data_IF_166025939428
#
_entry.id   IF_166025939428
#
_cell.length_a   1.000
_cell.length_b   1.000
_cell.length_c   1.000
_cell.angle_alpha   90.00
_cell.angle_beta   90.00
_cell.angle_gamma   90.00
#
_symmetry.space_group_name_H-M   'P 1'
#
loop_
_entity.id
_entity.type
_entity.pdbx_description
1 polymer ?
#
# COMPACT_ATOMS: atom_id res chain seq x y z
N UNK A 1 7.72 0.42 15.88
CA UNK A 1 6.64 1.52 14.97
C UNK A 1 6.66 0.71 13.56
N UNK A 2 5.53 0.99 13.29
CA UNK A 2 4.74 0.39 12.17
C UNK A 2 4.91 1.54 11.15
N UNK A 3 5.12 1.52 9.78
CA UNK A 3 5.03 1.66 8.89
C UNK A 3 3.95 0.93 7.88
N UNK A 4 2.64 2.04 7.40
CA UNK A 4 1.72 1.24 6.57
C UNK A 4 1.34 2.39 5.66
N UNK A 5 1.82 2.07 3.85
CA UNK A 5 1.51 2.76 3.40
C UNK A 5 0.75 2.06 2.07
N UNK A 6 0.17 2.52 1.31
CA UNK A 6 -0.08 2.02 -0.56
C UNK A 6 0.02 3.54 -1.47
N UNK A 7 0.35 3.11 -2.71
CA UNK A 7 0.41 4.19 -3.69
C UNK A 7 -0.59 3.16 -5.06
N UNK A 8 -1.10 4.27 -5.29
CA UNK A 8 -2.15 4.35 -6.76
C UNK A 8 -1.89 4.82 -7.73
N UNK A 9 -1.95 4.39 -8.74
CA UNK A 9 -1.87 4.90 -10.01
C UNK A 9 -3.00 5.84 -10.76
N UNK A 10 -3.46 6.22 -9.90
CA UNK A 10 -4.48 8.00 -10.30
C UNK A 10 -3.71 8.88 -9.32
N UNK A 11 -4.44 9.66 -10.43
CA UNK A 11 -4.42 11.70 -9.78
C UNK A 11 -5.06 11.40 -8.44
N UNK A 12 -4.74 12.68 -7.53
CA UNK A 12 -4.88 13.07 -6.22
C UNK A 12 -6.75 12.92 -6.19
N UNK A 13 -7.61 13.26 -6.74
CA UNK A 13 -8.66 13.18 -6.92
C UNK A 13 -9.39 11.89 -7.53
N UNK A 14 -9.04 11.88 -8.17
CA UNK A 14 -9.53 9.85 -8.72
C UNK A 14 -9.10 9.39 -7.40
N UNK A 15 -8.12 9.24 -6.98
CA UNK A 15 -7.49 8.59 -5.62
C UNK A 15 -8.51 8.72 -4.51
N UNK A 16 -8.88 9.85 -4.06
CA UNK A 16 -9.76 9.99 -3.01
C UNK A 16 -10.87 9.67 -3.38
N UNK A 17 -11.65 9.79 -4.66
CA UNK A 17 -13.33 9.09 -4.81
C UNK A 17 -12.97 7.49 -4.67
N UNK A 18 -11.56 6.60 -5.53
CA UNK A 18 -11.83 5.44 -5.30
C UNK A 18 -11.93 5.31 -3.73
N UNK A 19 -10.96 5.70 -2.91
CA UNK A 19 -10.88 5.50 -1.94
C UNK A 19 -12.35 5.56 -1.03
N UNK A 20 -13.07 6.64 -1.20
CA UNK A 20 -14.43 6.70 -0.59
C UNK A 20 -15.08 5.66 -0.79
N UNK A 21 -15.37 5.19 -2.20
CA UNK A 21 -15.88 3.88 -3.03
C UNK A 21 -15.78 2.69 -2.65
N UNK A 22 -14.25 2.73 -2.05
CA UNK A 22 -13.91 1.33 -1.58
C UNK A 22 -14.26 1.02 0.02
N UNK A 23 -14.54 2.48 0.79
CA UNK A 23 -14.54 1.91 1.93
C UNK A 23 -16.19 2.47 2.04
N UNK A 24 -16.63 2.62 1.27
CA UNK A 24 -18.15 2.75 1.05
C UNK A 24 -18.66 3.90 2.27
N UNK A 25 -17.95 5.22 2.26
CA UNK A 25 -18.23 6.10 3.09
C UNK A 25 -18.08 7.29 2.10
N UNK A 26 -18.64 8.44 2.59
CA UNK A 26 -18.91 9.41 2.56
C UNK A 26 -17.77 10.28 2.89
N UNK A 27 -16.79 10.64 2.45
CA UNK A 27 -15.28 11.24 3.70
C UNK A 27 -15.51 12.61 3.40
N UNK A 28 -15.46 13.19 4.57
CA UNK A 28 -14.77 14.96 4.40
C UNK A 28 -13.70 14.92 4.82
N UNK A 29 -12.58 14.86 3.75
CA UNK A 29 -10.99 14.93 3.88
C UNK A 29 -10.64 16.35 4.69
N UNK A 30 -10.08 15.97 5.58
CA UNK A 30 -9.29 17.47 6.52
C UNK A 30 -8.12 17.99 5.54
N UNK A 31 -8.09 19.50 5.70
CA UNK A 31 -6.37 19.21 4.96
C UNK A 31 -5.45 20.03 6.49
N UNK A 32 -4.90 19.26 6.63
CA UNK A 32 -3.39 19.71 7.71
C UNK A 32 -2.97 21.20 7.58
N UNK A 33 -1.98 21.26 8.13
CA UNK A 33 -1.26 22.88 8.18
C UNK A 33 -0.47 22.98 7.01
N UNK A 34 0.19 21.66 6.83
CA UNK A 34 0.90 21.74 5.49
C UNK A 34 0.07 21.79 3.97
N UNK A 35 -1.16 21.84 4.55
CA UNK A 35 -1.89 21.30 2.92
C UNK A 35 -2.43 20.22 2.35
N UNK A 36 -1.94 19.14 3.47
CA UNK A 36 -1.60 17.66 2.98
C UNK A 36 -3.48 17.00 3.27
N UNK A 37 -3.92 16.36 2.57
CA UNK A 37 -5.97 15.75 2.60
C UNK A 37 -5.37 14.75 3.83
N UNK A 38 -6.15 14.58 4.58
CA UNK A 38 -6.65 13.56 5.56
C UNK A 38 -8.01 13.13 6.06
N UNK A 39 -7.78 11.87 6.29
CA UNK A 39 -8.94 10.92 6.62
C UNK A 39 -8.32 10.16 7.78
N UNK A 40 -8.93 11.00 9.49
CA UNK A 40 -8.47 9.92 10.37
C UNK A 40 -6.87 10.22 10.78
N UNK A 41 -6.39 8.74 10.18
CA UNK A 41 -4.63 8.61 10.38
C UNK A 41 -3.98 8.53 9.05
N UNK A 42 -5.05 8.66 7.87
CA UNK A 42 -4.68 8.68 7.04
C UNK A 42 -3.82 9.61 5.80
N UNK A 43 -3.06 9.51 5.52
CA UNK A 43 -2.38 10.96 4.87
C UNK A 43 -2.52 11.09 3.19
N UNK A 44 -2.98 11.55 2.76
CA UNK A 44 -2.92 11.70 1.30
C UNK A 44 -2.28 12.76 0.25
N UNK A 45 -0.86 12.09 -0.52
CA UNK A 45 -0.60 12.96 -0.94
C UNK A 45 -0.05 12.81 -2.46
N UNK A 46 -0.43 13.29 -3.91
CA UNK A 46 0.24 12.81 -5.15
C UNK A 46 1.29 13.48 -5.57
N UNK A 47 2.05 12.59 -6.34
CA UNK A 47 3.45 13.14 -6.35
C UNK A 47 3.71 13.05 -8.21
N UNK A 48 4.66 13.46 -8.43
CA UNK A 48 5.10 14.03 -9.80
C UNK A 48 5.07 12.81 -10.99
N UNK A 49 5.18 11.71 -10.36
CA UNK A 49 5.34 10.36 -11.33
C UNK A 49 3.61 9.96 -11.68
N UNK A 50 3.23 10.76 -10.87
CA UNK A 50 0.94 10.14 -11.52
C UNK A 50 0.71 8.99 -10.31
N UNK A 51 1.66 8.96 -9.22
CA UNK A 51 0.85 8.27 -8.19
C UNK A 51 0.61 8.97 -7.14
N UNK A 52 -1.04 8.39 -6.33
CA UNK A 52 -0.93 9.45 -4.89
C UNK A 52 -0.75 8.42 -4.03
N UNK A 53 -0.23 8.26 -3.12
CA UNK A 53 0.03 7.84 -2.07
C UNK A 53 -1.00 7.97 -0.79
N UNK A 54 -0.96 6.95 0.12
CA UNK A 54 -1.36 6.66 1.53
C UNK A 54 -0.83 6.28 2.87
N UNK A 55 -0.29 7.16 3.67
CA UNK A 55 0.27 6.94 4.64
C UNK A 55 -0.55 6.66 5.53
N UNK A 56 -0.56 5.58 6.59
CA UNK A 56 -1.26 5.81 7.85
C UNK A 56 -0.16 5.46 8.69
N UNK A 57 -0.56 6.57 9.80
CA UNK A 57 0.73 7.60 10.49
C UNK A 57 -0.06 6.14 11.92
N UNK A 58 -0.98 5.48 12.39
CA UNK A 58 -1.19 4.38 13.11
C UNK A 58 -0.98 3.11 13.14
N UNK A 59 -0.48 2.69 11.45
CA UNK A 59 -0.57 1.14 10.73
C UNK A 59 -1.78 0.09 11.37
N UNK A 60 -2.56 0.56 10.93
CA UNK A 60 -3.89 0.01 11.55
C UNK A 60 -5.21 -0.15 10.06
N UNK A 61 -4.84 1.04 9.52
CA UNK A 61 -6.19 1.43 8.25
C UNK A 61 -6.05 0.00 7.46
N UNK A 62 -4.80 -0.71 7.70
CA UNK A 62 -4.60 -1.38 5.68
C UNK A 62 -4.21 -2.58 6.23
N UNK A 63 -3.70 -3.06 7.53
CA UNK A 63 -3.13 -4.23 8.04
C UNK A 63 -4.25 -5.07 8.13
N UNK A 64 -4.00 -6.24 7.26
CA UNK A 64 -4.19 -7.61 7.42
C UNK A 64 -5.30 -7.79 6.51
N UNK A 65 -5.33 -6.73 5.48
CA UNK A 65 -6.30 -6.46 4.63
C UNK A 65 -6.03 -7.76 3.32
N UNK A 66 -6.98 -8.61 2.88
CA UNK A 66 -6.66 -9.54 2.14
C UNK A 66 -6.67 -8.86 0.56
N UNK A 67 -6.19 -9.71 -0.26
CA UNK A 67 -5.87 -9.99 -1.48
C UNK A 67 -6.49 -9.33 -2.60
N UNK A 68 -7.91 -9.58 -2.43
CA UNK A 68 -9.69 -9.44 -2.89
C UNK A 68 -10.12 -8.07 -2.62
N UNK A 69 -9.57 -7.29 -1.43
CA UNK A 69 -9.99 -5.92 -1.42
C UNK A 69 -8.53 -5.07 -2.11
N UNK A 70 -7.38 -5.14 -1.80
CA UNK A 70 -6.42 -4.48 -2.54
C UNK A 70 -6.98 -4.88 -4.24
N UNK A 71 -7.22 -5.67 -4.81
CA UNK A 71 -7.72 -5.90 -6.26
C UNK A 71 -8.72 -4.90 -6.35
N UNK A 72 -10.02 -5.32 -5.51
CA UNK A 72 -11.49 -4.33 -5.99
C UNK A 72 -11.05 -2.81 -5.67
N UNK A 73 -10.09 -2.37 -5.08
CA UNK A 73 -9.06 -1.08 -4.65
C UNK A 73 -8.60 -1.10 -6.25
N UNK A 74 -7.94 -2.04 -6.83
CA UNK A 74 -7.04 -1.17 -8.38
C UNK A 74 -7.55 -0.71 -9.15
N UNK A 75 -8.87 -2.11 -9.25
CA UNK A 75 -9.92 -2.14 -10.56
C UNK A 75 -8.72 -2.31 -11.51
N UNK A 76 -8.46 -1.43 -12.96
CA UNK A 76 -7.38 -1.41 -14.06
C UNK A 76 -5.93 -0.97 -13.60
N UNK A 77 -5.98 -0.16 -12.23
CA UNK A 77 -5.12 0.58 -11.97
C UNK A 77 -3.84 -0.10 -11.43
N UNK A 78 -2.77 0.25 -11.28
CA UNK A 78 -1.76 -0.58 -10.52
C UNK A 78 -1.68 0.37 -8.90
N UNK A 79 -0.90 -0.76 -8.05
CA UNK A 79 -1.41 -0.66 -6.64
C UNK A 79 0.25 -1.33 -5.80
N UNK A 80 0.83 -0.40 -5.13
CA UNK A 80 1.90 -1.14 -4.33
C UNK A 80 1.66 -0.96 -2.92
N UNK A 81 1.19 -1.60 -1.88
CA UNK A 81 0.94 -1.90 -0.71
C UNK A 81 1.99 -2.38 0.09
N UNK A 82 2.97 -1.85 1.74
CA UNK A 82 3.49 -2.64 1.93
C UNK A 82 3.33 -2.09 3.73
N UNK A 83 3.41 -2.92 4.26
CA UNK A 83 3.35 -2.96 5.67
C UNK A 83 4.80 -3.46 6.41
N UNK A 84 5.01 -2.84 7.56
CA UNK A 84 5.97 -3.67 8.37
C UNK A 84 5.44 -3.08 9.96
N UNK A 85 6.43 -3.89 11.06
CA UNK A 85 5.83 -3.39 12.25
C UNK A 85 7.61 -4.01 13.21
N UNK A 86 7.39 -3.49 14.56
CA UNK A 86 8.86 -4.18 15.13
C UNK A 86 8.58 -5.56 15.90
N UNK A 87 7.54 -6.31 15.82
CA UNK A 87 7.77 -7.53 16.01
C UNK A 87 8.16 -8.38 14.23
N UNK A 88 8.58 -7.49 13.37
CA UNK A 88 8.91 -8.67 12.34
C UNK A 88 7.58 -9.45 11.33
N UNK A 89 6.67 -8.81 11.90
CA UNK A 89 5.37 -8.68 10.86
C UNK A 89 5.97 -7.67 9.42
N UNK A 90 5.52 -8.40 8.81
CA UNK A 90 5.66 -7.61 7.07
C UNK A 90 4.04 -8.11 6.20
N UNK A 91 3.97 -7.20 5.40
CA UNK A 91 2.89 -7.57 4.13
C UNK A 91 3.78 -6.58 3.08
N UNK A 92 3.25 -7.31 1.60
CA UNK A 92 3.32 -6.92 0.37
C UNK A 92 2.41 -7.24 -0.69
N UNK A 93 1.80 -5.88 -1.29
CA UNK A 93 1.04 -6.53 -2.16
C UNK A 93 1.41 -5.38 -3.46
N UNK A 94 1.72 -6.41 -4.55
CA UNK A 94 1.98 -5.66 -5.61
C UNK A 94 1.53 -6.01 -6.68
N UNK A 95 -0.27 -5.28 -7.36
CA UNK A 95 -1.01 -5.13 -8.14
C UNK A 95 -0.66 -4.33 -9.31
N UNK A 96 -0.20 -4.95 -11.12
CA UNK A 96 0.14 -4.38 -11.63
C UNK A 96 -1.39 -4.45 -12.61
N UNK A 97 -1.75 -2.68 -13.64
CA UNK A 97 -2.53 -2.90 -14.31
C UNK A 97 -3.87 -3.57 -13.72
N UNK A 98 -4.62 -3.84 -13.16
CA UNK A 98 -5.46 -4.64 -12.20
C UNK A 98 -5.25 -5.91 -11.94
N UNK A 99 -3.98 -6.94 -12.40
CA UNK A 99 -3.57 -8.13 -11.70
C UNK A 99 -2.12 -8.36 -11.04
N UNK A 100 -2.66 -9.35 -9.73
CA UNK A 100 -1.96 -9.44 -8.83
C UNK A 100 -0.84 -9.97 -9.07
N UNK A 101 0.31 -9.30 -8.64
CA UNK A 101 1.92 -9.78 -8.89
C UNK A 101 2.24 -10.26 -8.13
N UNK A 102 2.29 -9.59 -7.25
CA UNK A 102 3.27 -10.53 -5.66
C UNK A 102 1.81 -10.41 -4.50
N UNK A 103 2.21 -11.43 -3.80
CA UNK A 103 1.48 -11.43 -2.38
C UNK A 103 2.27 -11.47 -1.38
N UNK A 104 2.71 -11.15 -0.31
CA UNK A 104 3.81 -11.80 0.81
C UNK A 104 3.12 -11.19 1.94
N UNK A 105 2.85 -12.35 2.98
CA UNK A 105 2.72 -12.16 4.44
C UNK A 105 3.75 -12.84 5.26
N UNK A 106 4.18 -12.39 6.07
CA UNK A 106 4.68 -13.12 7.68
C UNK A 106 4.52 -12.36 8.17
N UNK A 107 3.78 -13.20 9.56
CA UNK A 107 3.63 -13.38 10.81
C UNK A 107 3.66 -14.42 11.84
N UNK A 108 3.97 -13.72 13.02
CA UNK A 108 4.66 -14.49 13.95
C UNK A 108 3.66 -15.63 14.36
N UNK A 109 2.27 -15.35 14.23
CA UNK A 109 1.19 -16.55 15.03
C UNK A 109 0.26 -17.38 13.44
N UNK A 110 1.02 -16.45 12.17
CA UNK A 110 0.02 -17.24 10.68
C UNK A 110 0.90 -17.86 9.87
N UNK A 111 0.34 -19.02 9.01
CA UNK A 111 1.82 -19.10 7.80
C UNK A 111 1.23 -17.98 7.05
N UNK A 112 3.06 -18.42 6.90
CA UNK A 112 3.26 -17.55 5.38
C UNK A 112 2.83 -17.06 3.73
N UNK A 113 2.13 -16.28 3.69
CA UNK A 113 1.57 -16.35 2.21
C UNK A 113 2.30 -15.61 1.22
N UNK A 114 3.27 -15.94 0.20
CA UNK A 114 3.75 -15.46 -0.10
C UNK A 114 3.53 -16.25 -1.81
N UNK A 115 3.13 -15.73 -2.77
CA UNK A 115 2.42 -16.15 -3.74
C UNK A 115 3.27 -15.51 -4.82
N UNK A 116 3.80 -15.68 -5.71
CA UNK A 116 4.63 -14.96 -6.34
C UNK A 116 3.71 -15.65 -7.95
N UNK A 117 3.12 -14.34 -8.67
CA UNK A 117 2.53 -14.60 -9.93
C UNK A 117 3.24 -14.55 -11.06
N UNK A 118 3.89 -13.08 -11.07
CA UNK A 118 4.72 -12.71 -12.26
C UNK A 118 6.07 -12.13 -11.50
N UNK A 119 6.82 -11.90 -12.75
CA UNK A 119 8.20 -10.72 -12.10
C UNK A 119 7.66 -9.73 -12.60
N UNK A 120 8.39 -8.66 -11.43
CA UNK A 120 8.34 -7.43 -11.47
C UNK A 120 9.38 -6.45 -11.61
N UNK A 121 9.43 -5.25 -11.70
CA UNK A 121 10.75 -4.50 -12.06
C UNK A 121 11.75 -4.82 -11.09
N UNK A 122 11.32 -4.44 -9.93
CA UNK A 122 12.15 -4.11 -8.79
C UNK A 122 12.93 -5.71 -8.36
N UNK A 123 12.54 -6.80 -8.35
CA UNK A 123 12.62 -8.23 -8.31
C UNK A 123 13.65 -8.55 -9.41
N UNK A 124 14.51 -8.10 -10.38
CA UNK A 124 15.46 -8.73 -11.50
C UNK A 124 16.65 -7.74 -10.44
N UNK A 125 16.76 -7.02 -9.55
CA UNK A 125 17.94 -6.50 -8.41
C UNK A 125 17.74 -7.45 -7.16
N UNK A 126 16.88 -7.46 -6.55
CA UNK A 126 16.40 -7.71 -5.02
C UNK A 126 14.91 -8.36 -5.06
N UNK A 127 15.35 -9.51 -4.35
CA UNK A 127 14.11 -10.74 -4.32
C UNK A 127 13.48 -10.15 -2.51
N UNK A 128 12.01 -10.52 -2.90
CA UNK A 128 11.27 -10.42 -1.69
C UNK A 128 11.16 -11.41 -1.07
N UNK A 129 11.74 -11.96 0.02
CA UNK A 129 11.77 -13.52 1.06
C UNK A 129 11.52 -13.31 2.84
N UNK A 130 12.05 -12.12 3.03
CA UNK A 130 11.77 -12.22 4.66
C UNK A 130 11.38 -10.44 4.48
N UNK A 131 10.78 -10.62 5.69
CA UNK A 131 10.38 -8.92 6.72
C UNK A 131 11.41 -7.61 6.24
N UNK A 132 12.94 -7.90 6.30
CA UNK A 132 13.53 -6.59 5.81
C UNK A 132 13.89 -6.44 4.74
N UNK A 133 12.94 -7.55 3.82
CA UNK A 133 13.24 -7.28 2.10
C UNK A 133 11.92 -6.11 2.05
N UNK A 134 10.61 -6.21 2.76
CA UNK A 134 9.74 -5.18 2.88
C UNK A 134 10.07 -3.94 2.78
N UNK A 135 11.02 -4.11 3.92
CA UNK A 135 11.75 -2.88 4.99
C UNK A 135 12.28 -2.14 3.57
N UNK A 136 13.24 -2.67 2.67
CA UNK A 136 14.04 -2.09 2.10
C UNK A 136 13.21 -1.92 0.82
N UNK A 137 12.31 -2.40 0.52
CA UNK A 137 11.53 -2.02 -0.72
C UNK A 137 10.34 -0.75 -0.20
N UNK A 138 10.52 -0.81 0.82
CA UNK A 138 9.38 0.29 1.29
C UNK A 138 10.00 1.64 0.89
N UNK A 139 11.42 1.64 1.58
CA UNK A 139 12.37 2.52 1.68
C UNK A 139 12.66 3.16 0.64
N UNK A 140 13.25 2.21 -0.28
CA UNK A 140 12.63 2.73 -2.04
C UNK A 140 12.10 3.09 -2.87
N UNK A 141 10.47 2.50 -2.76
CA UNK A 141 9.90 2.51 -3.25
C UNK A 141 8.32 3.63 -2.91
N UNK A 142 8.10 3.53 -1.68
CA UNK A 142 7.45 3.97 -1.00
C UNK A 142 7.36 5.41 -0.43
N UNK A 143 8.60 5.49 0.87
CA UNK A 143 9.35 6.32 1.57
C UNK A 143 9.48 8.01 0.66
N UNK A 144 9.04 8.43 0.36
CA UNK A 144 9.75 10.14 -0.20
C UNK A 144 10.29 11.16 0.31
#
# INVERSE_FOLDING_TARGET
>A
MRECCFKISLSLEEAKKRYCDWMNKDIEFQLDEYGNFIDESVYFSEHEDGWTYFVDLEGEAFFGLSNVSWIELAKENSVTYAYYDENFNAELIIIEKGSLIREFSLYEDEPDNNIDFEEFEYEKGSIIKEWNDVVTFLEIELII
#
